data_IF_427751243093
#
_entry.id   IF_427751243093
#
_cell.length_a   1.000
_cell.length_b   1.000
_cell.length_c   1.000
_cell.angle_alpha   90.00
_cell.angle_beta   90.00
_cell.angle_gamma   90.00
#
_symmetry.space_group_name_H-M   'P 1'
#
loop_
_entity.id
_entity.type
_entity.pdbx_description
1 polymer ?
#
# COMPACT_ATOMS: atom_id res chain seq x y z
N UNK A 1 0.63 -6.89 -6.82
CA UNK A 1 -0.18 -6.30 -8.02
C UNK A 1 0.29 -5.11 -8.60
N UNK A 2 0.18 -3.91 -7.75
CA UNK A 2 0.63 -2.57 -8.36
C UNK A 2 2.63 -1.94 -8.40
N UNK A 3 2.99 -3.15 -8.14
CA UNK A 3 4.23 -2.79 -8.63
C UNK A 3 4.96 -2.85 -9.47
N UNK A 4 3.89 -3.38 -10.52
CA UNK A 4 4.53 -2.86 -12.12
C UNK A 4 4.06 -1.35 -12.87
N UNK A 5 3.03 -1.15 -11.75
CA UNK A 5 2.83 0.79 -12.41
C UNK A 5 4.19 1.36 -11.79
N UNK A 6 5.07 1.42 -12.26
CA UNK A 6 6.62 2.01 -12.13
C UNK A 6 6.58 4.00 -12.17
N UNK A 7 5.77 4.03 -11.18
CA UNK A 7 5.59 5.96 -10.51
C UNK A 7 6.06 6.10 -10.09
N UNK A 8 7.64 6.17 -10.72
CA UNK A 8 8.89 6.97 -9.71
C UNK A 8 8.79 8.28 -10.41
N UNK A 9 8.96 9.54 -9.85
CA UNK A 9 8.58 10.53 -9.85
C UNK A 9 9.14 11.70 -11.02
N UNK A 10 8.00 12.27 -11.88
CA UNK A 10 8.41 12.98 -12.60
C UNK A 10 9.56 13.45 -13.68
N UNK A 11 9.45 13.62 -14.90
CA UNK A 11 8.24 14.13 -15.59
C UNK A 11 7.87 12.94 -16.99
N UNK A 12 6.73 12.97 -17.67
CA UNK A 12 5.45 13.04 -17.43
C UNK A 12 5.20 11.28 -17.12
N UNK A 13 4.26 10.82 -16.55
CA UNK A 13 4.08 9.66 -16.81
C UNK A 13 4.55 8.47 -18.02
N UNK A 14 5.73 8.50 -18.12
CA UNK A 14 6.56 7.78 -18.83
C UNK A 14 5.89 6.04 -18.69
N UNK A 15 5.94 5.44 -20.11
CA UNK A 15 5.67 3.67 -19.67
C UNK A 15 6.91 3.27 -19.10
N UNK A 16 6.73 2.86 -17.57
CA UNK A 16 8.02 2.35 -17.34
C UNK A 16 8.73 1.70 -18.42
N UNK A 17 10.38 1.23 -18.01
CA UNK A 17 10.91 0.73 -19.08
C UNK A 17 10.60 -0.73 -19.45
N UNK A 18 10.62 -1.92 -19.93
CA UNK A 18 10.09 -3.14 -19.86
C UNK A 18 11.15 -3.69 -19.05
N UNK A 19 10.66 -4.69 -17.99
CA UNK A 19 11.43 -5.78 -17.31
C UNK A 19 12.38 -6.56 -18.23
N UNK A 20 13.76 -6.62 -18.31
CA UNK A 20 14.60 -7.40 -19.51
C UNK A 20 14.87 -8.91 -18.79
N UNK A 21 14.27 -8.56 -17.69
CA UNK A 21 15.03 -10.09 -16.89
C UNK A 21 13.92 -11.37 -17.60
N UNK A 22 14.56 -12.70 -17.58
CA UNK A 22 14.03 -13.78 -17.60
C UNK A 22 13.00 -13.67 -16.76
N UNK A 23 11.88 -14.30 -17.50
CA UNK A 23 10.52 -14.74 -17.09
C UNK A 23 10.31 -15.31 -15.38
N UNK A 24 11.40 -16.53 -15.41
CA UNK A 24 11.66 -17.19 -14.62
C UNK A 24 12.47 -16.28 -13.11
N UNK A 25 13.04 -15.50 -13.56
CA UNK A 25 13.96 -14.47 -12.51
C UNK A 25 12.34 -13.67 -11.89
N UNK A 26 12.19 -12.78 -13.06
CA UNK A 26 11.15 -11.30 -13.01
C UNK A 26 9.74 -12.58 -11.59
N UNK A 27 9.33 -13.54 -12.51
CA UNK A 27 8.21 -14.23 -11.18
C UNK A 27 9.23 -14.40 -9.91
N UNK A 28 10.22 -14.52 -9.87
CA UNK A 28 10.87 -15.26 -8.53
C UNK A 28 10.79 -13.76 -7.12
N UNK A 29 11.61 -12.87 -8.51
CA UNK A 29 11.88 -11.02 -7.47
C UNK A 29 10.39 -10.94 -7.20
N UNK A 30 9.07 -11.07 -7.97
CA UNK A 30 8.07 -10.55 -7.78
C UNK A 30 7.47 -11.14 -6.52
N UNK A 31 7.52 -12.74 -6.63
CA UNK A 31 7.10 -13.62 -5.20
C UNK A 31 7.76 -13.13 -3.87
N UNK A 32 9.48 -12.50 -4.24
CA UNK A 32 10.06 -12.30 -3.32
C UNK A 32 9.24 -10.89 -2.72
N UNK A 33 8.75 -10.37 -2.85
CA UNK A 33 8.12 -8.52 -2.22
C UNK A 33 7.06 -9.01 -1.56
N UNK A 34 7.03 -10.63 -1.35
CA UNK A 34 5.41 -10.49 -0.59
C UNK A 34 6.06 -11.31 0.64
N UNK A 35 7.68 -11.38 0.56
CA UNK A 35 8.23 -12.69 2.17
C UNK A 35 9.21 -11.70 2.41
N UNK A 36 9.18 -11.77 4.01
CA UNK A 36 10.21 -10.78 4.75
C UNK A 36 11.23 -11.77 4.51
N UNK A 37 12.64 -10.97 4.19
CA UNK A 37 13.69 -11.39 3.94
C UNK A 37 14.60 -11.45 5.03
N UNK A 38 15.72 -12.61 5.32
CA UNK A 38 16.24 -12.34 6.42
C UNK A 38 16.69 -11.23 7.02
N UNK A 39 17.17 -10.37 6.32
CA UNK A 39 17.80 -9.47 6.98
C UNK A 39 16.64 -7.59 7.10
N UNK A 40 15.31 -8.08 6.84
CA UNK A 40 14.09 -7.32 7.16
C UNK A 40 13.76 -7.36 8.33
N UNK A 41 13.78 -5.60 8.92
CA UNK A 41 13.33 -5.74 10.14
C UNK A 41 11.61 -5.05 10.11
N UNK A 42 11.11 -5.50 11.19
CA UNK A 42 9.55 -4.80 11.43
C UNK A 42 9.47 -3.55 11.02
N UNK A 43 10.59 -2.99 12.07
CA UNK A 43 10.63 -1.35 11.95
C UNK A 43 11.57 -1.06 10.59
N UNK A 44 11.95 -1.70 10.16
CA UNK A 44 12.25 -1.20 8.53
C UNK A 44 11.38 -1.18 7.36
N UNK A 45 10.35 -2.15 7.68
CA UNK A 45 9.62 -2.22 6.84
C UNK A 45 8.48 -1.05 7.06
N UNK A 46 8.16 -0.51 8.37
CA UNK A 46 7.24 0.41 8.67
C UNK A 46 7.82 1.78 8.60
N UNK A 47 8.97 1.69 8.28
CA UNK A 47 9.55 3.04 8.09
C UNK A 47 10.00 3.53 6.39
N UNK A 48 9.94 2.45 6.03
CA UNK A 48 9.73 2.45 4.39
C UNK A 48 8.47 2.66 3.63
N UNK A 49 7.14 2.02 4.53
CA UNK A 49 5.55 2.27 4.42
C UNK A 49 5.55 3.96 4.51
N UNK A 50 6.43 4.59 5.82
CA UNK A 50 6.04 6.07 6.36
C UNK A 50 6.89 6.56 4.92
N UNK A 51 7.93 6.14 4.26
CA UNK A 51 8.24 7.21 3.39
C UNK A 51 7.94 6.70 2.01
N UNK A 52 7.32 6.19 1.42
CA UNK A 52 6.60 5.75 0.29
C UNK A 52 5.21 6.74 0.56
N UNK A 53 4.27 6.58 1.59
CA UNK A 53 3.28 7.38 1.75
C UNK A 53 3.26 8.57 1.87
N UNK A 54 4.75 9.19 1.90
CA UNK A 54 5.30 10.46 2.01
C UNK A 54 5.43 11.12 0.67
N UNK A 55 5.74 10.21 -0.68
CA UNK A 55 6.17 10.22 -1.61
C UNK A 55 4.71 10.71 -2.27
N UNK A 56 4.16 9.50 -2.19
CA UNK A 56 2.57 9.47 -2.15
C UNK A 56 1.60 10.54 -2.61
N UNK A 57 2.00 11.30 -0.85
CA UNK A 57 1.28 12.55 -1.10
C UNK A 57 1.68 13.71 -1.34
N UNK A 58 2.93 13.70 -1.75
CA UNK A 58 3.69 14.82 -2.50
C UNK A 58 2.99 14.46 -3.82
N UNK A 59 2.69 13.58 -4.53
CA UNK A 59 2.02 13.19 -5.93
C UNK A 59 0.64 13.95 -5.95
N UNK A 60 0.08 13.57 -4.53
CA UNK A 60 -1.32 13.93 -5.02
C UNK A 60 -1.36 15.50 -4.55
N UNK A 61 -0.48 16.06 -4.01
CA UNK A 61 -0.13 17.70 -4.30
C UNK A 61 0.23 18.11 -5.41
N UNK A 62 1.39 17.37 -6.29
CA UNK A 62 2.24 18.42 -6.85
C UNK A 62 1.76 18.09 -8.84
N UNK A 63 0.65 16.61 -8.91
CA UNK A 63 0.62 16.06 -9.53
C UNK A 63 -0.55 16.75 -10.22
N UNK A 64 -0.98 16.91 -11.90
CA UNK A 64 -2.20 17.31 -12.28
C UNK A 64 -3.08 16.36 -12.29
N UNK A 65 -4.06 15.83 -11.56
CA UNK A 65 -4.80 14.64 -11.25
C UNK A 65 -5.68 14.50 -12.67
N UNK A 66 -5.82 15.30 -13.86
CA UNK A 66 -6.53 14.82 -14.67
C UNK A 66 -5.67 14.53 -16.13
N UNK A 67 -3.97 14.61 -15.64
CA UNK A 67 -3.29 14.45 -16.55
C UNK A 67 -3.34 12.60 -16.83
N UNK A 68 -3.13 11.93 -18.21
CA UNK A 68 -3.04 10.90 -18.57
C UNK A 68 -1.91 9.85 -18.09
N UNK A 69 -2.48 8.57 -17.47
CA UNK A 69 -1.47 7.60 -17.56
C UNK A 69 -1.36 6.47 -18.35
N UNK A 70 -0.59 6.81 -19.24
CA UNK A 70 -1.00 5.41 -20.24
C UNK A 70 -0.74 4.04 -20.23
N UNK A 71 -1.76 3.14 -20.66
CA UNK A 71 -1.83 1.67 -20.11
C UNK A 71 -0.48 1.10 -21.23
N UNK A 72 0.40 0.00 -20.28
CA UNK A 72 0.89 -0.79 -21.48
C UNK A 72 0.42 -1.46 -22.00
N UNK A 73 0.63 -1.99 -22.91
CA UNK A 73 0.11 -2.47 -24.01
C UNK A 73 0.20 -3.80 -24.41
N UNK A 74 1.93 -4.58 -23.85
CA UNK A 74 1.94 -5.52 -23.69
C UNK A 74 2.36 -6.11 -22.33
N UNK A 75 1.22 -5.57 -22.05
CA UNK A 75 0.78 -6.71 -20.20
C UNK A 75 -0.57 -7.25 -20.16
N UNK A 76 -0.45 -8.82 -20.51
CA UNK A 76 -1.91 -9.52 -20.47
C UNK A 76 -3.12 -9.08 -19.92
N UNK A 77 -3.16 -8.68 -18.68
CA UNK A 77 -4.28 -8.56 -17.98
C UNK A 77 -4.48 -6.67 -17.72
N UNK A 78 -4.14 -6.44 -18.71
CA UNK A 78 -4.77 -4.46 -18.78
C UNK A 78 -5.48 -4.80 -19.78
N UNK A 79 -6.56 -3.94 -19.95
CA UNK A 79 -7.58 -3.70 -20.84
C UNK A 79 -7.20 -2.75 -21.95
N UNK A 80 -7.80 -3.76 -23.43
CA UNK A 80 -6.87 -3.32 -24.30
C UNK A 80 -7.77 -2.13 -25.26
N UNK A 81 -9.07 -1.52 -24.35
CA UNK A 81 -9.72 -0.51 -24.69
C UNK A 81 -9.06 0.81 -24.41
N UNK A 82 -8.29 0.42 -23.05
CA UNK A 82 -8.44 1.83 -22.53
C UNK A 82 -6.99 2.34 -22.38
N UNK A 83 -7.00 3.53 -23.03
CA UNK A 83 -5.13 4.06 -24.03
C UNK A 83 -4.49 5.00 -22.35
N UNK A 84 -5.55 5.25 -21.61
CA UNK A 84 -4.79 6.03 -20.20
C UNK A 84 -5.85 6.02 -19.56
N UNK A 85 -5.06 5.76 -18.34
CA UNK A 85 -5.80 6.45 -16.75
C UNK A 85 -5.34 7.71 -15.87
N UNK A 86 -6.34 8.70 -16.06
CA UNK A 86 -6.05 9.64 -15.05
C UNK A 86 -5.50 9.25 -13.73
N UNK A 87 -4.36 10.56 -13.63
CA UNK A 87 -3.52 10.31 -12.31
C UNK A 87 -4.81 10.22 -10.99
N UNK A 88 -5.81 10.84 -11.62
CA UNK A 88 -6.86 11.00 -9.88
C UNK A 88 -7.30 9.54 -9.81
N UNK A 89 -8.03 8.75 -10.95
CA UNK A 89 -7.84 7.04 -10.93
C UNK A 89 -7.05 6.06 -10.01
N UNK A 90 -6.40 6.45 -10.70
CA UNK A 90 -4.83 5.75 -10.25
C UNK A 90 -4.70 5.92 -8.59
N UNK A 91 -4.51 7.32 -8.06
CA UNK A 91 -4.46 7.28 -6.74
C UNK A 91 -6.03 6.96 -5.73
N UNK A 92 -6.73 7.03 -6.89
CA UNK A 92 -8.35 6.40 -5.98
C UNK A 92 -7.76 5.00 -5.58
N UNK A 93 -7.24 4.46 -6.97
CA UNK A 93 -7.62 2.44 -6.77
C UNK A 93 -5.90 1.87 -5.68
N UNK A 94 -5.34 3.63 -5.57
CA UNK A 94 -4.20 2.79 -4.86
C UNK A 94 -4.57 3.34 -3.29
N UNK A 95 -5.47 3.91 -2.59
CA UNK A 95 -6.46 3.99 -1.81
C UNK A 95 -7.39 3.32 -1.46
N UNK A 96 -8.24 2.31 -2.64
CA UNK A 96 -9.05 1.38 -2.59
C UNK A 96 -8.19 0.00 -2.30
N UNK A 97 -6.77 -0.17 -2.90
CA UNK A 97 -6.02 -1.47 -2.55
C UNK A 97 -5.37 -1.63 -1.38
N UNK A 98 -5.08 -0.24 -0.45
CA UNK A 98 -4.72 -0.12 0.52
C UNK A 98 -5.65 -0.37 1.63
N UNK A 99 -6.56 0.30 1.69
CA UNK A 99 -8.33 0.26 2.53
C UNK A 99 -8.73 -1.66 2.90
N UNK A 100 -8.07 -2.14 1.37
CA UNK A 100 -8.70 -3.41 1.64
C UNK A 100 -7.94 -5.03 1.94
N UNK A 101 -6.28 -4.02 1.76
CA UNK A 101 -5.76 -4.66 2.63
C UNK A 101 -5.10 -4.53 4.00
N UNK A 102 -5.52 -3.14 4.73
CA UNK A 102 -5.84 -2.62 6.02
C UNK A 102 -6.75 -3.59 6.98
N UNK A 103 -7.67 -3.46 6.12
CA UNK A 103 -9.02 -4.54 6.59
C UNK A 103 -8.66 -6.13 6.68
N UNK A 104 -8.05 -6.52 5.90
CA UNK A 104 -7.79 -8.26 5.55
C UNK A 104 -6.60 -8.25 6.96
N UNK A 105 -5.79 -6.66 7.15
CA UNK A 105 -4.45 -7.25 8.49
C UNK A 105 -5.24 -6.84 9.44
N UNK A 106 -6.11 -6.15 9.41
CA UNK A 106 -6.82 -6.23 11.01
C UNK A 106 -7.63 -7.18 11.14
N UNK A 107 -8.61 -7.74 10.89
CA UNK A 107 -8.77 -9.09 10.55
C UNK A 107 -7.76 -10.13 11.36
N UNK A 108 -6.52 -10.35 11.02
CA UNK A 108 -5.48 -10.87 11.69
C UNK A 108 -5.26 -10.17 12.75
N UNK A 109 -4.84 -9.32 13.00
CA UNK A 109 -4.82 -8.92 14.14
C UNK A 109 -5.82 -9.02 15.18
N UNK A 110 -7.08 -8.67 15.04
CA UNK A 110 -8.68 -9.00 16.13
C UNK A 110 -7.93 -10.66 15.71
N UNK A 111 -7.85 -11.40 15.85
CA UNK A 111 -7.96 -12.58 16.30
C UNK A 111 -6.49 -12.78 17.10
N UNK A 112 -5.15 -12.03 16.93
CA UNK A 112 -4.42 -12.36 18.23
C UNK A 112 -5.07 -11.78 19.42
N UNK A 113 -4.98 -10.20 19.46
CA UNK A 113 -5.46 -9.86 19.94
C UNK A 113 -6.66 -9.59 21.08
N UNK A 114 -7.87 -9.58 20.25
CA UNK A 114 -8.92 -9.49 20.52
C UNK A 114 -10.25 -8.41 20.38
N UNK A 115 -9.19 -7.68 19.96
CA UNK A 115 -9.72 -5.94 20.35
C UNK A 115 -10.20 -5.29 18.73
N UNK A 116 -11.19 -4.73 18.87
CA UNK A 116 -12.05 -4.22 18.19
C UNK A 116 -11.98 -2.24 17.70
N UNK A 117 -12.07 -2.36 16.53
CA UNK A 117 -12.47 -0.82 16.67
C UNK A 117 -12.49 -0.04 17.74
N UNK A 118 -13.55 0.39 18.54
CA UNK A 118 -13.72 0.64 19.53
C UNK A 118 -12.50 0.67 20.53
N UNK A 119 -11.88 -0.18 21.13
CA UNK A 119 -10.56 -0.64 22.02
C UNK A 119 -9.46 0.10 21.21
N UNK A 120 -9.31 0.15 19.87
CA UNK A 120 -8.36 0.79 19.31
C UNK A 120 -8.29 2.70 19.18
N UNK A 121 -9.40 2.97 18.82
CA UNK A 121 -9.79 4.58 19.10
C UNK A 121 -9.24 4.87 20.33
N UNK A 122 -10.12 4.30 21.33
CA UNK A 122 -10.17 4.99 23.03
C UNK A 122 -8.64 4.90 23.50
N UNK A 123 -7.81 4.23 23.10
CA UNK A 123 -6.45 3.99 22.65
C UNK A 123 -5.72 5.19 22.26
N UNK A 124 -5.67 5.06 21.38
CA UNK A 124 -5.38 6.07 20.40
C UNK A 124 -5.44 7.71 20.76
N UNK A 125 -6.68 7.98 21.28
CA UNK A 125 -7.30 9.15 21.63
C UNK A 125 -6.95 9.28 22.93
N UNK A 126 -6.57 8.05 23.75
CA UNK A 126 -6.29 8.46 25.08
C UNK A 126 -7.41 8.76 25.81
N UNK A 127 -8.97 7.99 25.64
CA UNK A 127 -9.61 8.19 26.60
C UNK A 127 -9.78 7.40 27.73
N UNK A 128 -10.36 8.05 28.63
CA UNK A 128 -10.59 6.89 30.10
C UNK A 128 -11.56 5.86 30.10
N UNK A 129 -11.19 5.16 30.85
CA UNK A 129 -12.18 3.99 30.51
C UNK A 129 -13.70 4.48 30.67
N UNK A 130 -14.40 3.55 29.94
CA UNK A 130 -15.98 4.06 29.93
C UNK A 130 -16.48 2.77 30.61
N UNK A 131 -17.61 2.34 31.35
CA UNK A 131 -18.32 1.58 31.69
C UNK A 131 -18.50 0.34 30.55
N UNK A 132 -18.57 1.07 29.68
CA UNK A 132 -18.87 -0.36 28.11
C UNK A 132 -17.38 -0.19 27.45
N UNK A 133 -16.49 0.44 27.59
CA UNK A 133 -15.35 0.59 26.43
C UNK A 133 -14.07 0.49 27.68
N UNK A 134 -12.98 -0.63 27.65
CA UNK A 134 -11.73 -0.23 28.09
C UNK A 134 -10.82 -0.11 26.84
N UNK A 135 -9.77 1.21 26.92
CA UNK A 135 -9.05 1.66 25.67
C UNK A 135 -7.20 0.38 25.79
N UNK A 136 -7.88 -0.21 24.48
CA UNK A 136 -6.89 -1.19 23.99
C UNK A 136 -5.61 -0.89 24.88
N UNK A 137 -4.67 -2.09 25.19
CA UNK A 137 -3.44 -2.07 26.14
C UNK A 137 -2.70 -3.13 25.60
N UNK A 138 -1.30 -3.20 25.02
CA UNK A 138 -0.47 -4.23 24.64
C UNK A 138 -0.39 -5.01 26.05
N UNK A 139 -0.59 -6.39 25.51
CA UNK A 139 -0.27 -7.39 26.73
C UNK A 139 1.47 -7.49 26.91
N UNK A 140 2.25 -6.63 26.26
CA UNK A 140 3.44 -6.90 26.62
C UNK A 140 4.47 -5.15 27.51
N UNK A 141 3.94 -5.67 29.12
CA UNK A 141 4.45 -5.38 30.35
C UNK A 141 4.91 -6.14 30.53
N UNK A 142 6.28 -6.37 30.30
CA UNK A 142 6.75 -7.89 31.22
C UNK A 142 8.53 -7.82 30.84
#
# INVERSE_FOLDING_TARGET
>A
MCSGIGWRGSPPPRVPPTDTLPFAEAARSYQGEYVMAPDDTLAGLCDALVAQNAESLRLVDTCDLDAAVPVPRNVPWFPEDVDAWSVRWVILHVVGELARHAGHADIIRETIDGATMYELIAARENWQPQPWLTPWRSSDTT
#
